data_IF_819849690991
#
_entry.id   IF_819849690991
#
_cell.length_a   1.000
_cell.length_b   1.000
_cell.length_c   1.000
_cell.angle_alpha   90.00
_cell.angle_beta   90.00
_cell.angle_gamma   90.00
#
_symmetry.space_group_name_H-M   'P 1'
#
loop_
_entity.id
_entity.type
_entity.pdbx_description
1 polymer ?
#
# COMPACT_ATOMS: atom_id res chain seq x y z
N UNK A 1 2.63 -4.04 8.64
CA UNK A 1 2.11 -4.68 9.61
C UNK A 1 0.31 -5.67 8.87
N UNK A 2 -0.39 -4.37 9.22
CA UNK A 2 -1.71 -4.21 8.66
C UNK A 2 -1.94 -5.11 6.97
N UNK A 3 -1.33 -4.49 6.42
CA UNK A 3 -1.18 -4.15 4.85
C UNK A 3 -0.74 -6.12 4.70
N UNK A 4 0.12 -7.02 5.15
CA UNK A 4 0.40 -7.85 5.24
C UNK A 4 -0.36 -8.90 5.37
N UNK A 5 -1.06 -8.86 6.50
CA UNK A 5 -2.26 -9.74 7.38
C UNK A 5 -3.58 -9.64 6.32
N UNK A 6 -4.22 -8.44 5.08
CA UNK A 6 -5.22 -8.33 4.39
C UNK A 6 -4.76 -9.01 3.29
N UNK A 7 -3.82 -8.87 3.00
CA UNK A 7 -3.03 -9.91 1.57
C UNK A 7 -3.02 -10.79 1.90
N UNK A 8 -2.59 -11.95 3.06
CA UNK A 8 -2.65 -12.80 3.24
C UNK A 8 -4.13 -13.83 3.52
N UNK A 9 -4.84 -13.00 4.17
CA UNK A 9 -6.47 -13.21 4.12
C UNK A 9 -7.26 -13.17 2.72
N UNK A 10 -6.74 -12.36 1.92
CA UNK A 10 -7.27 -12.46 0.67
C UNK A 10 -6.83 -13.66 -0.35
N UNK A 11 -5.50 -13.81 -0.22
CA UNK A 11 -4.94 -14.91 -0.68
C UNK A 11 -5.13 -16.27 -0.71
N UNK A 12 -5.23 -16.17 0.95
CA UNK A 12 -6.43 -17.52 1.14
C UNK A 12 -7.56 -18.06 0.53
N UNK A 13 -8.24 -16.89 0.14
CA UNK A 13 -9.60 -17.10 -0.34
C UNK A 13 -9.13 -16.98 -2.19
N UNK A 14 -8.16 -16.99 -2.61
CA UNK A 14 -7.91 -17.01 -4.41
C UNK A 14 -8.38 -15.64 -4.49
N UNK A 15 -8.37 -14.38 -3.96
CA UNK A 15 -8.64 -13.46 -4.54
C UNK A 15 -7.09 -12.41 -4.23
N UNK A 16 -6.71 -11.38 -5.07
CA UNK A 16 -5.74 -10.73 -5.21
C UNK A 16 -6.07 -9.41 -4.83
N UNK A 17 -4.98 -9.01 -3.69
CA UNK A 17 -5.16 -7.60 -3.45
C UNK A 17 -4.18 -6.93 -4.21
N UNK A 18 -5.52 -6.16 -5.40
CA UNK A 18 -4.23 -5.29 -6.43
C UNK A 18 -3.68 -3.75 -6.03
N UNK A 19 -4.47 -3.71 -5.19
CA UNK A 19 -4.18 -1.62 -4.74
C UNK A 19 -4.39 -1.68 -3.80
N UNK A 20 -3.64 -0.81 -2.93
CA UNK A 20 -3.48 -0.23 -1.49
C UNK A 20 -3.18 1.47 -2.39
N UNK A 21 -4.50 2.00 -1.48
CA UNK A 21 -4.66 3.61 -1.73
C UNK A 21 -4.09 4.16 -0.44
N UNK A 22 -3.49 5.07 -0.43
CA UNK A 22 -2.05 5.88 1.38
C UNK A 22 -2.28 7.58 0.98
N UNK A 23 -2.30 8.31 1.56
CA UNK A 23 -1.77 9.39 1.49
C UNK A 23 -0.53 9.52 1.36
N UNK A 24 0.12 10.10 0.19
CA UNK A 24 0.95 10.18 -0.59
C UNK A 24 1.46 11.37 -1.38
N UNK A 25 2.15 12.14 -0.62
CA UNK A 25 2.66 13.36 -1.88
C UNK A 25 4.19 13.81 -1.65
N UNK A 26 4.67 14.52 -2.20
CA UNK A 26 5.95 15.52 -1.75
C UNK A 26 6.46 15.83 -1.06
N UNK A 27 5.01 16.50 -0.20
CA UNK A 27 4.90 16.67 1.54
C UNK A 27 4.48 16.15 2.65
N UNK A 28 4.17 14.35 2.12
CA UNK A 28 3.73 13.33 2.82
C UNK A 28 4.36 11.96 2.73
N UNK A 29 5.40 11.77 3.15
CA UNK A 29 6.49 10.53 2.54
C UNK A 29 6.77 9.16 3.56
N UNK A 30 5.29 9.45 4.51
CA UNK A 30 5.12 7.73 5.56
C UNK A 30 5.23 7.08 4.98
N UNK A 31 4.83 6.47 3.87
CA UNK A 31 4.42 5.12 3.05
C UNK A 31 6.03 4.77 2.82
N UNK A 32 6.97 5.31 2.24
CA UNK A 32 8.39 5.08 2.11
C UNK A 32 9.00 4.84 3.92
N UNK A 33 8.54 5.12 4.74
CA UNK A 33 9.24 4.75 6.15
C UNK A 33 9.09 3.70 7.38
N UNK A 34 7.68 3.50 6.84
CA UNK A 34 6.55 2.94 7.63
C UNK A 34 6.59 1.71 7.11
N UNK A 35 7.46 1.26 5.67
CA UNK A 35 7.41 0.25 4.88
C UNK A 35 6.11 -0.50 4.59
N UNK A 36 5.03 0.09 3.84
CA UNK A 36 3.96 0.24 3.41
C UNK A 36 4.51 0.20 2.05
N UNK A 37 4.95 0.91 1.34
CA UNK A 37 5.52 1.09 -0.22
C UNK A 37 6.46 -0.12 -0.30
N UNK A 38 7.23 -0.28 0.81
CA UNK A 38 8.45 -1.48 0.54
C UNK A 38 7.42 -3.13 0.47
N UNK A 39 6.11 -2.67 1.28
CA UNK A 39 5.30 -4.42 1.14
C UNK A 39 4.40 -4.57 -0.34
N UNK A 40 4.28 -2.94 -0.52
CA UNK A 40 3.44 -3.38 -1.91
C UNK A 40 4.48 -3.24 -3.24
N UNK A 41 5.36 -3.25 -3.12
CA UNK A 41 6.54 -3.79 -4.18
C UNK A 41 7.13 -4.60 -4.18
N UNK A 42 7.32 -5.54 -2.64
CA UNK A 42 7.27 -6.93 -2.68
C UNK A 42 6.50 -7.88 -3.25
N UNK A 43 5.08 -7.21 -3.07
CA UNK A 43 4.19 -8.46 -3.00
C UNK A 43 3.22 -8.07 -4.34
N UNK A 44 3.78 -7.16 -5.00
CA UNK A 44 2.77 -6.63 -6.20
C UNK A 44 2.16 -6.09 -6.36
N UNK A 45 1.38 -5.20 -5.23
CA UNK A 45 0.47 -4.45 -4.71
C UNK A 45 0.82 -3.22 -5.62
N UNK A 46 -0.35 -2.56 -6.44
CA UNK A 46 0.04 -1.17 -6.79
C UNK A 46 -0.04 -0.50 -5.63
N UNK A 47 0.81 0.73 -5.53
CA UNK A 47 0.29 2.17 -4.82
C UNK A 47 -0.32 3.22 -5.12
N UNK A 48 -1.21 3.18 -4.70
CA UNK A 48 -2.41 4.52 -5.55
C UNK A 48 -1.76 6.18 -4.26
N UNK A 49 -1.48 7.03 -4.56
CA UNK A 49 -1.47 8.31 -3.76
C UNK A 49 -2.68 8.57 -3.80
N UNK A 50 -3.36 8.68 -2.87
CA UNK A 50 -4.47 9.90 -2.37
C UNK A 50 -4.03 11.24 -2.19
N UNK A 51 -4.16 12.39 -2.19
CA UNK A 51 -3.73 13.77 -2.02
C UNK A 51 -2.89 14.08 -2.76
N UNK A 52 -2.48 13.66 -3.48
CA UNK A 52 -1.17 13.87 -4.33
C UNK A 52 -0.19 14.83 -4.45
N UNK A 53 -1.38 16.22 -4.37
CA UNK A 53 -0.73 17.72 -4.37
C UNK A 53 -0.99 18.15 -3.03
N UNK A 54 -1.09 17.46 -1.81
CA UNK A 54 -1.51 17.72 -0.03
C UNK A 54 -2.23 18.94 -0.27
N UNK A 55 -3.36 18.50 -1.02
CA UNK A 55 -4.86 19.82 -0.48
C UNK A 55 -5.42 19.14 0.64
#
# INVERSE_FOLDING_TARGET
>A
KRLREAYDQLKKRGIPLASNQVNYSLLYRLPEENGVKATCDELGITLIAYSPIAQ
#
